data_IF_893920231664
#
_entry.id   IF_893920231664
#
_cell.length_a   1.000
_cell.length_b   1.000
_cell.length_c   1.000
_cell.angle_alpha   90.00
_cell.angle_beta   90.00
_cell.angle_gamma   90.00
#
_symmetry.space_group_name_H-M   'P 1'
#
loop_
_entity.id
_entity.type
_entity.pdbx_description
1 polymer ?
#
# COMPACT_ATOMS: atom_id res chain seq x y z
N UNK A 1 -12.66 29.60 36.06
CA UNK A 1 -12.73 28.76 34.93
C UNK A 1 -11.41 28.35 34.56
N UNK A 2 -11.72 27.14 34.67
CA UNK A 2 -10.37 25.66 33.82
C UNK A 2 -10.56 25.89 32.43
N UNK A 3 -9.83 26.27 31.63
CA UNK A 3 -9.58 25.45 30.35
C UNK A 3 -9.43 23.99 30.03
N UNK A 4 -10.19 23.32 29.44
CA UNK A 4 -9.60 22.05 29.21
C UNK A 4 -8.86 21.38 28.26
N UNK A 5 -7.75 20.52 28.56
CA UNK A 5 -6.59 20.48 28.46
C UNK A 5 -6.49 19.23 27.05
N UNK A 6 -5.82 19.63 26.38
CA UNK A 6 -5.41 18.83 25.28
C UNK A 6 -4.65 17.73 25.72
N UNK A 7 -4.81 16.25 25.92
CA UNK A 7 -4.07 15.69 25.92
C UNK A 7 -4.26 14.27 24.55
N UNK A 8 -2.62 14.11 23.83
CA UNK A 8 -2.75 12.97 22.89
C UNK A 8 -2.79 11.72 23.14
N UNK A 9 -2.49 10.73 22.09
CA UNK A 9 -3.58 9.55 21.67
C UNK A 9 -2.94 8.65 21.77
N UNK A 10 -3.71 8.28 23.54
CA UNK A 10 -3.17 6.77 23.63
C UNK A 10 -4.09 5.44 23.18
N UNK A 11 -5.55 6.44 23.19
CA UNK A 11 -6.88 5.55 23.38
C UNK A 11 -7.26 5.09 21.97
N UNK A 12 -6.49 5.89 21.00
CA UNK A 12 -7.16 5.04 19.25
C UNK A 12 -6.33 3.64 19.13
N UNK A 13 -5.15 3.33 20.24
CA UNK A 13 -4.45 2.19 19.71
C UNK A 13 -5.05 1.18 20.36
N UNK A 14 -5.60 1.46 21.73
CA UNK A 14 -6.56 0.59 22.65
C UNK A 14 -8.03 0.27 21.71
N UNK A 15 -8.50 1.41 21.39
CA UNK A 15 -9.67 0.61 20.36
C UNK A 15 -9.76 -0.06 19.44
N UNK A 16 -8.56 0.04 18.45
CA UNK A 16 -7.91 -0.87 17.49
C UNK A 16 -7.77 -2.51 18.25
N UNK A 17 -6.80 -2.19 19.35
CA UNK A 17 -6.54 -3.40 19.92
C UNK A 17 -7.91 -4.17 20.51
N UNK A 18 -9.29 -3.17 21.03
CA UNK A 18 -10.03 -3.91 21.50
C UNK A 18 -11.54 -4.60 20.83
N UNK A 19 -10.82 -4.42 19.45
CA UNK A 19 -12.12 -4.71 18.94
C UNK A 19 -11.32 -6.06 17.79
N UNK A 20 -10.38 -5.80 18.30
CA UNK A 20 -9.45 -7.58 17.86
C UNK A 20 -9.28 -8.19 18.89
N UNK A 21 -9.82 -9.57 19.44
CA UNK A 21 -9.53 -10.26 20.16
C UNK A 21 -7.79 -10.62 20.26
N UNK A 22 -7.53 -10.58 21.87
CA UNK A 22 -6.11 -10.62 22.16
C UNK A 22 -4.99 -12.19 21.15
N UNK A 23 -6.15 -12.64 20.49
CA UNK A 23 -5.46 -13.88 19.91
C UNK A 23 -4.70 -13.28 18.21
N UNK A 24 -5.37 -12.14 17.68
CA UNK A 24 -4.78 -11.69 16.17
C UNK A 24 -4.41 -11.02 16.75
N UNK A 25 -3.58 -10.01 17.24
CA UNK A 25 -2.34 -8.95 17.53
C UNK A 25 -0.74 -9.43 17.65
N UNK A 26 -0.77 -10.72 16.75
CA UNK A 26 0.33 -11.06 16.98
C UNK A 26 1.83 -9.77 16.68
N UNK A 27 1.53 -8.76 17.05
CA UNK A 27 2.36 -7.14 16.63
C UNK A 27 4.43 -7.27 17.41
N UNK A 28 4.32 -8.61 18.03
CA UNK A 28 5.57 -8.51 18.82
C UNK A 28 6.37 -9.59 18.10
N UNK A 29 5.95 -10.81 17.07
CA UNK A 29 6.47 -11.84 16.84
C UNK A 29 6.32 -11.94 15.47
N UNK A 30 5.13 -11.54 14.71
CA UNK A 30 5.06 -11.03 13.04
C UNK A 30 5.07 -10.03 12.45
N UNK A 31 6.16 -10.27 11.11
CA UNK A 31 6.27 -9.10 10.45
C UNK A 31 5.19 -8.89 9.97
N UNK A 32 4.53 -8.40 10.26
CA UNK A 32 2.50 -8.81 9.56
C UNK A 32 1.68 -8.33 10.24
N UNK A 33 1.10 -7.46 9.80
CA UNK A 33 0.05 -6.70 9.84
C UNK A 33 -1.30 -6.73 9.44
N UNK A 34 -2.19 -7.37 10.07
CA UNK A 34 -3.25 -7.67 9.16
C UNK A 34 -4.32 -7.22 9.74
N UNK A 35 -5.82 -6.30 9.35
CA UNK A 35 -6.37 -5.80 9.27
C UNK A 35 -7.86 -6.13 8.40
N UNK A 36 -8.82 -6.65 9.65
CA UNK A 36 -9.84 -7.71 8.84
C UNK A 36 -11.23 -6.78 9.35
N UNK A 37 -11.24 -6.24 10.25
CA UNK A 37 -12.36 -5.61 10.98
C UNK A 37 -12.92 -4.82 10.24
N UNK A 38 -14.25 -4.19 9.93
CA UNK A 38 -14.99 -3.46 9.64
C UNK A 38 -15.46 -1.98 10.27
N UNK A 39 -14.32 -0.87 9.87
CA UNK A 39 -14.22 0.84 10.41
C UNK A 39 -15.86 1.22 9.85
N UNK A 40 -16.06 2.02 10.68
CA UNK A 40 -16.61 3.10 9.97
C UNK A 40 -16.55 3.49 8.83
N UNK A 41 -17.81 3.77 7.99
CA UNK A 41 -17.37 4.88 6.62
C UNK A 41 -16.53 6.11 7.17
N UNK A 42 -17.00 6.84 8.31
CA UNK A 42 -16.13 8.19 8.54
C UNK A 42 -14.87 7.55 9.63
N UNK A 43 -14.39 6.34 9.80
CA UNK A 43 -13.45 5.66 10.37
C UNK A 43 -12.14 7.03 9.45
N UNK A 44 -10.79 7.98 10.25
CA UNK A 44 -9.68 8.05 9.99
C UNK A 44 -8.67 7.93 10.75
N UNK A 45 -7.46 7.87 10.04
CA UNK A 45 -6.28 6.99 10.44
C UNK A 45 -4.98 8.35 10.29
N UNK A 46 -4.46 9.08 11.32
CA UNK A 46 -3.97 9.63 11.01
C UNK A 46 -2.76 9.19 11.69
N UNK A 47 -2.30 8.08 12.39
CA UNK A 47 -1.25 7.43 12.93
C UNK A 47 -0.17 6.75 12.13
N UNK A 48 0.91 6.35 12.53
CA UNK A 48 1.87 5.80 11.42
C UNK A 48 1.51 4.26 12.16
N UNK A 49 1.75 3.32 10.79
CA UNK A 49 1.83 1.87 10.65
C UNK A 49 3.22 1.69 10.28
N UNK A 50 3.79 0.35 10.65
CA UNK A 50 5.06 -0.29 10.78
C UNK A 50 6.34 1.00 11.44
N UNK A 51 7.60 0.49 11.27
CA UNK A 51 7.97 -1.04 10.74
C UNK A 51 7.41 -1.98 10.67
N UNK A 52 7.31 -2.45 9.30
CA UNK A 52 6.90 -4.11 9.28
C UNK A 52 7.25 -4.94 7.63
N UNK A 53 6.91 -5.89 7.93
CA UNK A 53 7.40 -6.68 6.54
C UNK A 53 6.25 -6.45 5.61
N UNK A 54 5.07 -6.70 6.02
CA UNK A 54 3.60 -7.33 5.92
C UNK A 54 2.29 -6.44 6.58
N UNK A 55 1.84 -5.58 5.45
CA UNK A 55 0.32 -4.78 5.30
C UNK A 55 -0.80 -5.52 4.72
N UNK A 56 -1.89 -5.88 5.48
CA UNK A 56 -2.78 -6.54 4.84
C UNK A 56 -3.94 -5.89 5.09
N UNK A 57 -4.95 -4.74 4.55
CA UNK A 57 -5.84 -4.55 4.88
C UNK A 57 -7.21 -5.21 4.05
N UNK A 58 -7.51 -5.96 4.68
CA UNK A 58 -9.15 -6.50 3.61
C UNK A 58 -10.39 -5.74 3.62
N UNK A 59 -11.07 -6.36 4.04
CA UNK A 59 -12.81 -5.14 3.77
C UNK A 59 -12.53 -3.75 4.23
N UNK A 60 -12.73 -2.86 3.67
CA UNK A 60 -12.86 -1.25 3.83
C UNK A 60 -11.79 -0.62 4.06
N UNK A 61 -10.51 -0.69 2.93
CA UNK A 61 -9.52 -0.15 2.33
C UNK A 61 -9.75 1.17 2.01
N UNK A 62 -11.34 1.87 2.54
CA UNK A 62 -11.72 2.66 2.55
C UNK A 62 -11.32 4.30 3.00
N UNK A 63 -10.78 3.82 4.47
CA UNK A 63 -10.36 5.35 5.01
C UNK A 63 -8.83 5.40 4.54
N UNK A 64 -7.83 4.18 3.86
CA UNK A 64 -6.79 4.50 3.46
C UNK A 64 -6.60 6.01 2.47
N UNK A 65 -5.50 6.81 2.70
CA UNK A 65 -5.43 7.82 2.47
C UNK A 65 -4.21 8.15 1.32
N UNK A 66 -3.68 8.92 0.70
CA UNK A 66 -2.85 9.10 -0.45
C UNK A 66 -1.47 9.29 0.84
N UNK A 67 -1.63 9.89 1.64
CA UNK A 67 -0.96 10.50 3.04
C UNK A 67 -0.86 9.09 3.57
N UNK A 68 -1.95 8.00 3.89
CA UNK A 68 -1.39 7.17 4.88
C UNK A 68 -0.43 6.30 4.07
N UNK A 69 -0.51 6.02 2.45
CA UNK A 69 0.09 5.50 1.99
C UNK A 69 2.13 5.53 1.80
N UNK A 70 2.04 6.92 1.58
CA UNK A 70 3.68 7.87 1.53
C UNK A 70 3.82 7.58 3.19
N UNK A 71 3.10 7.42 4.22
CA UNK A 71 3.74 7.30 5.30
C UNK A 71 3.84 5.79 5.43
N UNK A 72 3.46 4.86 5.30
CA UNK A 72 3.68 3.14 5.59
C UNK A 72 4.97 2.73 5.64
N UNK A 73 5.47 2.35 6.39
CA UNK A 73 6.63 1.64 6.30
C UNK A 73 6.97 0.22 6.79
N UNK A 74 6.18 -0.75 5.18
CA UNK A 74 6.17 -1.96 4.96
C UNK A 74 6.94 -2.65 4.00
N UNK A 75 7.10 -3.99 3.72
CA UNK A 75 8.16 -4.06 2.56
C UNK A 75 6.80 -4.27 1.42
N UNK A 76 6.20 -5.15 1.73
CA UNK A 76 4.47 -5.54 1.18
C UNK A 76 2.69 -4.89 2.17
N UNK A 77 2.59 -4.44 0.64
CA UNK A 77 1.10 -3.49 1.14
C UNK A 77 0.46 -4.35 0.52
N UNK A 78 -1.04 -4.77 0.77
CA UNK A 78 -2.10 -5.21 0.37
C UNK A 78 -3.47 -4.56 1.00
N UNK A 79 -4.63 -3.82 -0.27
CA UNK A 79 -5.22 -3.13 0.50
C UNK A 79 -6.58 -3.35 -0.64
N UNK A 80 -7.30 -3.93 0.06
CA UNK A 80 -8.97 -3.91 -0.76
C UNK A 80 -10.13 -3.09 -0.53
N UNK A 81 -10.57 -2.68 -1.31
CA UNK A 81 -12.42 -1.66 -1.38
C UNK A 81 -11.22 -0.74 -1.27
N UNK A 82 -10.04 0.18 -1.85
CA UNK A 82 -10.07 1.54 -1.73
C UNK A 82 -10.78 1.99 -2.28
N UNK A 83 -10.44 3.64 -1.87
CA UNK A 83 -11.17 5.00 -2.18
C UNK A 83 -10.24 5.72 -3.18
N UNK A 84 -8.79 5.39 -3.21
CA UNK A 84 -7.75 6.08 -3.50
C UNK A 84 -8.48 6.48 -5.41
N UNK A 85 -8.21 7.51 -5.54
CA UNK A 85 -8.31 7.82 -7.48
C UNK A 85 -7.31 7.64 -8.00
N UNK A 86 -7.51 7.79 -9.28
CA UNK A 86 -5.80 7.66 -10.44
C UNK A 86 -5.08 9.33 -9.69
N UNK A 87 -5.38 10.10 -9.28
CA UNK A 87 -4.79 11.26 -9.41
C UNK A 87 -4.26 10.68 -7.85
N UNK A 88 -4.43 10.19 -6.47
CA UNK A 88 -4.11 10.09 -5.49
C UNK A 88 -3.03 8.74 -5.71
N UNK A 89 -3.02 8.00 -6.80
CA UNK A 89 -2.27 6.73 -7.20
C UNK A 89 -0.89 7.79 -7.59
N UNK A 90 -1.07 8.61 -8.80
CA UNK A 90 -0.73 9.16 -9.23
C UNK A 90 0.64 9.92 -8.62
N UNK A 91 0.14 10.25 -7.08
CA UNK A 91 0.45 11.46 -6.23
C UNK A 91 1.35 10.41 -5.34
N UNK A 92 1.38 9.33 -5.34
CA UNK A 92 2.18 8.39 -4.27
C UNK A 92 2.96 7.66 -5.35
N UNK A 93 2.95 7.04 -7.07
CA UNK A 93 4.07 7.26 -7.53
C UNK A 93 4.89 7.95 -7.95
N UNK A 94 4.89 9.45 -7.96
CA UNK A 94 5.68 10.60 -7.51
C UNK A 94 6.57 10.52 -6.13
N UNK A 95 5.70 9.97 -4.81
CA UNK A 95 6.31 10.33 -3.92
C UNK A 95 7.19 9.07 -3.93
N UNK A 96 7.19 8.20 -4.51
CA UNK A 96 7.75 6.97 -4.92
C UNK A 96 9.22 7.23 -5.54
N UNK A 97 9.19 7.78 -6.40
CA UNK A 97 10.10 7.84 -7.59
C UNK A 97 10.84 8.58 -6.88
N UNK A 98 10.90 10.11 -5.96
CA UNK A 98 11.57 10.56 -5.46
C UNK A 98 12.44 10.63 -4.44
N UNK A 99 11.81 8.85 -4.10
CA UNK A 99 12.86 8.56 -2.55
C UNK A 99 11.88 7.46 -1.92
N UNK A 100 10.64 8.28 -1.70
CA UNK A 100 9.51 7.75 -0.93
C UNK A 100 9.46 6.20 -0.61
N UNK A 101 8.86 5.64 0.20
CA UNK A 101 8.57 4.21 0.68
C UNK A 101 9.62 3.53 0.30
N UNK A 102 10.58 3.57 0.46
CA UNK A 102 11.86 3.04 0.10
C UNK A 102 12.21 1.42 0.10
N UNK A 103 11.31 1.09 1.36
CA UNK A 103 11.37 -1.11 1.63
C UNK A 103 10.14 -1.44 0.74
N UNK A 104 9.46 -0.51 -0.34
CA UNK A 104 8.34 -1.22 -0.62
C UNK A 104 8.67 -1.65 -1.64
N UNK A 105 8.38 -2.97 -2.08
CA UNK A 105 8.79 -3.67 -2.76
C UNK A 105 7.60 -4.48 -3.34
N UNK A 106 6.29 -4.58 -3.00
CA UNK A 106 4.98 -4.61 -3.80
C UNK A 106 3.83 -3.75 -3.53
N UNK A 107 2.83 -3.69 -3.66
CA UNK A 107 1.55 -2.42 -3.83
C UNK A 107 0.79 -3.06 -4.46
N UNK A 108 -0.67 -3.65 -3.95
CA UNK A 108 -1.71 -4.28 -4.56
C UNK A 108 -2.64 -3.23 -3.54
N UNK A 109 -3.54 -2.77 -5.12
CA UNK A 109 -4.97 -2.00 -4.78
C UNK A 109 -6.32 -2.74 -5.33
N UNK A 110 -7.51 -3.05 -4.70
CA UNK A 110 -8.41 -3.40 -5.22
C UNK A 110 -8.89 -2.54 -4.59
N UNK A 111 -9.67 -1.68 -5.76
CA UNK A 111 -10.60 -0.51 -5.96
C UNK A 111 -12.07 -0.56 -5.43
N UNK A 112 -12.87 -0.34 -4.53
CA UNK A 112 -14.01 -0.18 -4.33
C UNK A 112 -15.30 0.01 -5.62
N UNK A 113 -14.77 0.65 -6.65
CA UNK A 113 -15.75 1.04 -8.05
C UNK A 113 -15.38 0.96 -9.20
N UNK A 114 -15.69 0.50 -10.17
CA UNK A 114 -15.38 0.48 -11.61
C UNK A 114 -14.51 1.91 -12.00
N UNK A 115 -13.07 1.34 -11.40
CA UNK A 115 -12.48 2.73 -12.20
C UNK A 115 -11.71 1.97 -13.41
N UNK A 116 -11.96 2.99 -14.74
CA UNK A 116 -11.13 2.92 -15.42
C UNK A 116 -9.99 3.94 -15.55
N UNK A 117 -8.72 2.76 -15.72
CA UNK A 117 -7.49 3.94 -15.76
C UNK A 117 -7.23 4.43 -17.03
N UNK A 118 -6.99 5.90 -17.41
CA UNK A 118 -6.83 6.04 -18.90
C UNK A 118 -5.61 6.74 -19.08
N UNK A 119 -4.48 7.11 -18.39
CA UNK A 119 -3.30 6.84 -18.30
C UNK A 119 -2.38 7.62 -17.34
N UNK A 120 -1.13 6.68 -17.21
CA UNK A 120 -0.40 7.70 -16.28
C UNK A 120 0.20 9.04 -16.30
N UNK A 121 0.40 9.83 -15.97
CA UNK A 121 0.56 11.08 -15.96
C UNK A 121 1.95 11.06 -16.62
N UNK A 122 2.26 12.90 -17.75
CA UNK A 122 3.81 12.76 -18.42
C UNK A 122 4.67 12.64 -17.53
N UNK A 123 4.88 12.87 -16.41
CA UNK A 123 5.93 13.36 -15.18
C UNK A 123 6.42 11.94 -14.61
N UNK A 124 5.66 10.65 -15.05
CA UNK A 124 6.21 9.15 -14.43
C UNK A 124 6.86 8.85 -15.51
N UNK A 125 6.83 9.61 -16.66
CA UNK A 125 8.29 8.63 -17.45
C UNK A 125 7.90 7.00 -17.63
N UNK A 126 6.76 7.05 -17.84
CA UNK A 126 6.19 5.13 -17.48
C UNK A 126 6.38 5.01 -18.76
N UNK A 127 7.45 4.19 -19.45
CA UNK A 127 7.91 3.43 -20.33
C UNK A 127 6.80 1.77 -20.54
N UNK A 128 6.41 1.64 -21.46
CA UNK A 128 5.23 0.12 -21.77
C UNK A 128 6.67 -0.79 -21.76
N UNK A 129 6.32 -1.43 -21.33
CA UNK A 129 7.23 -2.96 -21.03
C UNK A 129 7.05 -4.39 -21.33
N UNK A 130 7.20 -4.92 -22.08
CA UNK A 130 6.76 -6.28 -22.00
C UNK A 130 7.12 -7.95 -21.18
N UNK A 131 8.71 -7.03 -19.52
CA UNK A 131 8.79 -7.55 -18.51
C UNK A 131 7.94 -8.63 -18.04
N UNK A 132 7.91 -9.62 -17.92
CA UNK A 132 7.47 -10.70 -16.83
C UNK A 132 8.06 -10.65 -15.33
N UNK A 133 7.13 -10.18 -14.50
CA UNK A 133 7.65 -10.11 -13.10
C UNK A 133 6.68 -11.24 -12.31
N UNK A 134 7.59 -12.03 -11.74
CA UNK A 134 7.24 -12.63 -10.47
C UNK A 134 7.35 -12.05 -9.56
N UNK A 135 6.20 -11.96 -8.41
CA UNK A 135 6.04 -12.01 -7.54
C UNK A 135 5.63 -13.58 -6.50
N UNK A 136 6.69 -13.88 -5.58
CA UNK A 136 6.30 -14.81 -4.53
C UNK A 136 5.79 -14.65 -3.15
N UNK A 137 4.58 -14.92 -3.15
CA UNK A 137 3.35 -14.63 -2.11
C UNK A 137 4.05 -15.33 -0.62
N UNK A 138 3.94 -14.88 0.33
CA UNK A 138 4.22 -16.24 1.36
C UNK A 138 3.94 -17.02 1.93
N UNK A 139 2.46 -17.08 0.98
CA UNK A 139 1.82 -18.62 1.11
C UNK A 139 2.15 -19.56 0.27
N UNK A 140 3.04 -19.16 -0.48
CA UNK A 140 3.86 -20.01 -1.75
C UNK A 140 3.08 -19.83 -3.33
N UNK A 141 2.24 -18.67 -3.50
CA UNK A 141 1.76 -18.68 -4.18
C UNK A 141 2.71 -17.89 -5.50
N UNK A 142 2.72 -17.92 -6.39
CA UNK A 142 3.76 -16.99 -7.38
C UNK A 142 2.58 -16.51 -8.28
N UNK A 143 2.08 -15.05 -8.13
CA UNK A 143 1.23 -13.86 -9.30
C UNK A 143 2.79 -13.53 -10.16
N UNK A 144 2.53 -14.08 -11.38
CA UNK A 144 2.83 -13.56 -12.43
C UNK A 144 2.19 -12.75 -13.26
N UNK A 145 2.55 -11.29 -13.21
CA UNK A 145 2.36 -10.22 -14.30
C UNK A 145 3.13 -9.78 -15.34
N UNK A 146 3.10 -9.84 -16.60
CA UNK A 146 3.28 -9.63 -17.78
C UNK A 146 2.62 -8.15 -18.50
N UNK A 147 3.21 -7.85 -19.33
CA UNK A 147 2.74 -6.38 -19.97
C UNK A 147 2.18 -5.39 -18.89
N UNK A 148 2.69 -4.21 -19.16
CA UNK A 148 2.78 -2.70 -18.30
C UNK A 148 3.40 -1.50 -18.48
N UNK A 149 3.56 -0.80 -17.48
CA UNK A 149 4.62 -0.25 -17.78
C UNK A 149 5.95 -0.04 -16.69
N UNK A 150 7.14 0.02 -16.96
CA UNK A 150 8.32 0.10 -15.88
C UNK A 150 8.61 1.79 -16.07
N UNK A 151 8.66 2.04 -14.63
CA UNK A 151 8.72 3.33 -13.76
C UNK A 151 10.15 3.44 -13.35
N UNK A 152 11.15 4.55 -12.75
CA UNK A 152 12.37 4.57 -12.24
C UNK A 152 12.68 5.38 -11.65
N UNK A 153 12.82 5.30 -10.10
CA UNK A 153 13.05 5.50 -8.98
C UNK A 153 14.97 6.58 -9.11
N UNK A 154 14.50 7.81 -8.27
CA UNK A 154 15.77 8.72 -8.28
C UNK A 154 16.90 7.54 -8.13
N UNK A 155 17.32 6.74 -7.34
CA UNK A 155 18.48 5.95 -7.16
C UNK A 155 18.44 4.97 -8.09
N UNK A 156 17.60 4.98 -9.23
CA UNK A 156 17.90 3.67 -10.01
C UNK A 156 17.24 2.59 -9.95
N UNK A 157 16.38 2.23 -8.75
CA UNK A 157 15.49 1.10 -8.70
C UNK A 157 14.24 1.60 -9.49
N UNK A 158 13.95 0.11 -10.46
CA UNK A 158 12.90 0.34 -11.41
C UNK A 158 11.20 -0.52 -10.45
N UNK A 159 10.44 -0.47 -10.56
CA UNK A 159 9.52 -0.89 -10.72
C UNK A 159 8.51 -1.15 -12.25
N UNK A 160 7.99 -2.41 -11.92
CA UNK A 160 6.34 -2.91 -13.00
C UNK A 160 5.26 -2.55 -11.87
N UNK A 161 4.51 -1.53 -13.19
CA UNK A 161 3.25 -1.21 -12.77
C UNK A 161 2.05 -1.54 -13.32
N UNK A 162 0.50 -1.98 -13.39
CA UNK A 162 -0.54 -2.15 -13.73
C UNK A 162 -1.54 -2.00 -13.14
N UNK A 163 -1.83 -1.77 -14.66
CA UNK A 163 -3.74 -1.12 -13.94
C UNK A 163 -4.14 -2.66 -14.75
N UNK A 164 -5.40 -3.46 -14.06
CA UNK A 164 -6.44 -3.71 -14.38
C UNK A 164 -7.53 -3.35 -13.92
N UNK A 165 -8.93 -4.12 -14.98
CA UNK A 165 -10.15 -3.52 -14.04
C UNK A 165 -9.92 -3.79 -12.31
N UNK A 166 -10.08 -3.04 -11.82
CA UNK A 166 -10.97 -2.59 -10.28
C UNK A 166 -9.23 -3.01 -9.70
N UNK A 167 -8.39 -3.01 -10.03
CA UNK A 167 -6.83 -3.29 -9.77
C UNK A 167 -5.49 -2.68 -10.14
N UNK A 168 -5.08 -1.87 -9.15
CA UNK A 168 -3.49 -1.79 -9.62
C UNK A 168 -2.57 -2.51 -8.31
N UNK A 169 -1.53 -2.92 -9.88
CA UNK A 169 -0.08 -3.71 -9.05
C UNK A 169 0.80 -2.76 -9.49
N UNK A 170 1.66 -2.96 -8.30
CA UNK A 170 3.36 -2.22 -8.50
C UNK A 170 4.17 -3.56 -7.61
N UNK A 171 5.41 -3.49 -8.36
CA UNK A 171 6.72 -4.64 -8.45
C UNK A 171 7.55 -3.73 -8.40
N UNK A 172 8.25 -3.60 -7.20
CA UNK A 172 10.14 -3.11 -7.49
C UNK A 172 10.70 -4.30 -7.73
N UNK A 173 11.50 -3.76 -9.33
CA UNK A 173 12.39 -4.77 -9.63
C UNK A 173 13.72 -4.93 -8.60
N UNK A 174 13.32 -6.27 -8.02
CA UNK A 174 14.83 -6.86 -7.09
C UNK A 174 15.86 -7.06 -8.11
N UNK A 175 17.25 -6.24 -8.74
CA UNK A 175 18.07 -6.33 -9.81
C UNK A 175 18.64 -7.54 -9.85
N UNK A 176 17.93 -8.64 -10.13
CA UNK A 176 18.48 -10.29 -10.62
C UNK A 176 17.86 -10.22 -11.77
N UNK A 177 18.80 -9.52 -12.58
CA UNK A 177 18.79 -10.36 -14.30
C UNK A 177 19.21 -12.01 -13.44
N UNK A 178 18.59 -12.62 -14.08
CA UNK A 178 18.31 -14.37 -13.83
C UNK A 178 19.20 -14.15 -15.50
N UNK A 179 20.59 -14.78 -14.96
CA UNK A 179 21.24 -14.53 -16.28
C UNK A 179 21.08 -16.55 -16.39
#
# INVERSE_FOLDING_TARGET
MPFPILRTPVVVISEIISILEPNEINARASGYIILRDIVSDNFRFDGKLGPANHLFIGSYGHWVTPNNLMNFDFIKIIIEESKLSVTDLNSFLRHWRAGGSSRLTFLKLDFKNDTMFENFDEDLEAVETDEVVEYRLSNGENLVYGNGYSIQRIDGVKALVRFEIHRFVMMVSNGTEII
#
